data_IF_161479564145
#
_entry.id   IF_161479564145
#
_cell.length_a   1.000
_cell.length_b   1.000
_cell.length_c   1.000
_cell.angle_alpha   90.00
_cell.angle_beta   90.00
_cell.angle_gamma   90.00
#
_symmetry.space_group_name_H-M   'P 1'
#
loop_
_entity.id
_entity.type
_entity.pdbx_description
1 polymer ?
#
# COMPACT_ATOMS: atom_id res chain seq x y z
N UNK A 1 -14.88 39.50 21.71
CA UNK A 1 -15.45 38.08 20.83
C UNK A 1 -13.77 37.95 20.72
N UNK A 2 -12.47 36.86 21.28
CA UNK A 2 -11.41 36.97 20.72
C UNK A 2 -11.66 36.03 19.69
N UNK A 3 -10.97 35.94 18.52
CA UNK A 3 -10.69 34.98 17.19
C UNK A 3 -9.23 34.41 17.77
N UNK A 4 -9.55 33.64 18.10
CA UNK A 4 -8.25 32.66 18.13
C UNK A 4 -7.75 32.04 16.49
N UNK A 5 -6.86 32.49 16.60
CA UNK A 5 -6.21 32.61 15.05
C UNK A 5 -5.19 31.17 15.32
N UNK A 6 -5.33 30.40 15.03
CA UNK A 6 -4.56 29.18 14.93
C UNK A 6 -3.76 29.09 13.79
N UNK A 7 -2.13 28.54 13.88
CA UNK A 7 -1.52 28.92 12.62
C UNK A 7 -1.45 26.88 12.66
N UNK A 8 -2.12 26.59 11.64
CA UNK A 8 -2.40 25.94 10.51
C UNK A 8 -1.10 26.05 9.57
N UNK A 9 0.03 24.77 9.42
CA UNK A 9 0.82 25.00 8.34
C UNK A 9 -0.56 24.46 7.06
N UNK A 10 -0.09 25.09 6.04
CA UNK A 10 -0.97 24.84 4.71
C UNK A 10 0.65 24.36 3.77
N UNK A 11 0.00 23.18 2.98
CA UNK A 11 1.12 22.64 1.78
C UNK A 11 0.74 24.25 0.70
N UNK A 12 1.78 25.14 0.09
CA UNK A 12 1.40 26.18 -0.74
C UNK A 12 2.50 25.98 -1.95
N UNK A 13 2.51 26.28 -2.89
CA UNK A 13 3.48 26.16 -4.44
C UNK A 13 3.97 25.08 -4.37
N UNK A 14 4.90 25.08 -4.46
CA UNK A 14 6.03 23.77 -5.61
C UNK A 14 5.60 22.31 -4.40
N UNK A 15 5.90 23.06 -3.20
CA UNK A 15 5.31 21.14 -2.33
C UNK A 15 4.39 21.26 -1.97
N UNK A 16 3.19 22.05 -2.47
CA UNK A 16 2.00 21.58 -2.97
C UNK A 16 1.83 20.73 -4.18
N UNK A 17 2.24 20.93 -5.35
CA UNK A 17 2.53 20.27 -5.84
C UNK A 17 2.99 19.24 -6.54
N UNK A 18 4.29 19.29 -5.86
CA UNK A 18 5.04 17.84 -5.24
C UNK A 18 4.52 16.35 -4.29
N UNK A 19 3.40 16.80 -3.82
CA UNK A 19 2.88 16.30 -2.83
C UNK A 19 1.89 15.75 -3.55
N UNK A 20 0.85 16.20 -4.49
CA UNK A 20 0.13 15.72 -5.17
C UNK A 20 0.36 15.03 -6.11
N UNK A 21 1.32 15.73 -7.12
CA UNK A 21 2.20 14.22 -8.00
C UNK A 21 2.51 12.76 -7.35
N UNK A 22 3.39 13.19 -6.60
CA UNK A 22 3.64 11.98 -5.81
C UNK A 22 2.38 11.16 -5.39
N UNK A 23 1.46 11.81 -4.82
CA UNK A 23 0.08 10.82 -4.47
C UNK A 23 -0.83 10.30 -5.50
N UNK A 24 -0.85 10.96 -6.95
CA UNK A 24 -1.45 10.63 -8.22
C UNK A 24 -0.31 9.50 -8.50
N UNK A 25 0.70 9.19 -8.62
CA UNK A 25 2.09 8.28 -8.81
C UNK A 25 1.74 7.10 -7.62
N UNK A 26 1.84 7.28 -6.34
CA UNK A 26 0.94 6.31 -5.58
C UNK A 26 0.04 5.72 -6.14
N UNK A 27 -1.29 6.10 -6.48
CA UNK A 27 -2.15 5.91 -6.94
C UNK A 27 -2.56 4.84 -8.45
N UNK A 28 -1.70 5.83 -9.45
CA UNK A 28 -1.73 4.71 -10.49
C UNK A 28 -0.96 3.53 -10.35
N UNK A 29 0.26 3.60 -9.96
CA UNK A 29 1.46 2.08 -9.38
C UNK A 29 1.47 2.34 -7.77
N UNK A 30 0.85 1.48 -7.12
CA UNK A 30 0.67 1.21 -5.33
C UNK A 30 1.81 0.38 -5.05
N UNK A 31 2.26 -0.53 -6.70
CA UNK A 31 3.74 -1.07 -5.99
C UNK A 31 5.09 -0.76 -6.15
N UNK A 32 4.86 0.65 -6.47
CA UNK A 32 6.15 1.22 -6.18
C UNK A 32 6.57 1.68 -5.10
N UNK A 33 5.96 1.50 -4.19
CA UNK A 33 6.30 1.23 -2.89
C UNK A 33 7.71 0.19 -2.71
N UNK A 34 8.29 0.33 -2.75
CA UNK A 34 9.53 -0.61 -2.82
C UNK A 34 8.97 -2.25 -2.04
N UNK A 35 8.76 -3.19 -2.53
CA UNK A 35 7.83 -4.35 -1.85
C UNK A 35 9.34 -4.72 -1.12
N UNK A 36 8.78 -4.45 0.12
CA UNK A 36 9.96 -4.82 1.31
C UNK A 36 10.00 -6.72 1.45
N UNK A 37 9.57 -7.02 0.38
CA UNK A 37 9.51 -8.58 0.36
C UNK A 37 10.89 -8.69 -0.99
N UNK A 38 11.64 -9.92 -0.30
CA UNK A 38 12.75 -10.22 -1.78
C UNK A 38 11.41 -11.28 -2.88
N UNK A 39 12.18 -11.70 -3.64
CA UNK A 39 11.81 -12.69 -4.73
C UNK A 39 11.45 -14.18 -4.17
N UNK A 40 12.73 -14.29 -3.35
CA UNK A 40 12.71 -15.25 -2.73
C UNK A 40 11.46 -15.83 -1.45
N UNK A 41 11.20 -15.01 -1.01
CA UNK A 41 10.13 -14.50 -0.06
C UNK A 41 8.89 -14.78 -0.74
N UNK A 42 9.04 -14.44 -2.12
CA UNK A 42 7.48 -14.60 -2.93
C UNK A 42 7.05 -15.80 -3.33
N UNK A 43 8.47 -16.65 -3.64
CA UNK A 43 8.49 -17.94 -3.90
C UNK A 43 7.87 -18.67 -2.34
N UNK A 44 8.29 -19.02 -1.64
CA UNK A 44 8.23 -19.48 -0.18
C UNK A 44 6.34 -19.19 0.11
N UNK A 45 6.06 -17.82 -0.18
CA UNK A 45 4.87 -17.37 -0.09
C UNK A 45 3.76 -18.06 -1.05
N UNK A 46 4.13 -18.89 -2.53
CA UNK A 46 3.73 -19.04 -3.67
C UNK A 46 3.23 -21.11 -3.59
N UNK A 47 4.62 -21.40 -2.74
CA UNK A 47 4.56 -22.75 -2.11
C UNK A 47 3.90 -23.15 -1.10
N UNK A 48 3.80 -22.20 -0.20
CA UNK A 48 3.13 -22.45 1.24
C UNK A 48 1.32 -22.57 0.27
N UNK A 49 0.83 -21.76 -0.08
CA UNK A 49 -0.29 -20.90 -0.89
C UNK A 49 -0.66 -22.53 -1.74
N UNK A 50 0.63 -22.94 -2.07
CA UNK A 50 0.37 -24.25 -3.32
C UNK A 50 0.18 -25.69 -2.39
N UNK A 51 0.78 -26.14 -1.02
CA UNK A 51 0.46 -27.23 -0.65
C UNK A 51 -0.29 -26.93 0.29
N UNK A 52 -1.07 -25.84 1.09
CA UNK A 52 -2.23 -25.36 1.56
C UNK A 52 -3.48 -25.83 0.53
N UNK A 53 -2.98 -25.53 -0.51
CA UNK A 53 -4.31 -25.82 -1.70
C UNK A 53 -4.49 -27.14 -1.67
N UNK A 54 -3.32 -28.02 -1.64
CA UNK A 54 -3.31 -29.17 -2.28
C UNK A 54 -4.09 -30.23 -0.86
N UNK A 55 -3.58 -29.55 0.18
CA UNK A 55 -4.47 -30.21 1.91
C UNK A 55 -5.45 -30.16 1.78
N UNK A 56 -6.14 -28.93 1.29
CA UNK A 56 -7.56 -28.59 1.44
C UNK A 56 -8.53 -28.96 0.19
N UNK A 57 -8.22 -29.38 -0.45
CA UNK A 57 -9.25 -29.75 -1.87
C UNK A 57 -9.09 -28.68 -2.92
N UNK A 58 -8.36 -27.95 -2.81
CA UNK A 58 -8.63 -26.87 -3.55
C UNK A 58 -9.60 -26.06 -2.86
N UNK A 59 -10.25 -25.82 -1.57
CA UNK A 59 -10.96 -24.83 -0.64
C UNK A 59 -10.12 -24.03 -0.23
N UNK A 60 -10.75 -22.96 -0.44
CA UNK A 60 -10.28 -21.69 0.11
C UNK A 60 -10.08 -21.67 1.72
N UNK A 61 -9.21 -21.40 2.57
CA UNK A 61 -9.84 -21.02 4.05
C UNK A 61 -10.97 -19.95 4.09
N UNK A 62 -11.04 -19.11 3.34
CA UNK A 62 -12.11 -18.00 3.58
C UNK A 62 -13.47 -18.33 2.73
N UNK A 63 -12.90 -19.29 1.61
CA UNK A 63 -15.12 -19.59 1.59
C UNK A 63 -15.74 -20.09 2.08
N UNK A 64 -16.76 -19.21 2.83
CA UNK A 64 -17.74 -19.46 3.72
C UNK A 64 -18.47 -20.90 2.93
#
# INVERSE_FOLDING_TARGET
>A
MALEIRNIPVLTGSTAESFVRAAEEHEKNPRRLGLKVSFAQIDEMAARARSYREAHNGKNPFSI
#
